data_IF_609077684390
#
_entry.id   IF_609077684390
#
_cell.length_a   1.000
_cell.length_b   1.000
_cell.length_c   1.000
_cell.angle_alpha   90.00
_cell.angle_beta   90.00
_cell.angle_gamma   90.00
#
_symmetry.space_group_name_H-M   'P 1'
#
loop_
_entity.id
_entity.type
_entity.pdbx_description
1 polymer ?
#
# COMPACT_ATOMS: atom_id res chain seq x y z
N UNK A 1 -4.99 -18.92 82.90
CA UNK A 1 -4.04 -19.28 82.12
C UNK A 1 -4.07 -19.17 80.58
N UNK A 2 -3.89 -17.71 80.18
CA UNK A 2 -4.41 -17.65 78.69
C UNK A 2 -3.53 -17.01 77.53
N UNK A 3 -2.41 -17.38 77.35
CA UNK A 3 -1.74 -16.39 76.16
C UNK A 3 -0.56 -17.01 75.37
N UNK A 4 -0.58 -18.26 75.38
CA UNK A 4 0.08 -19.41 74.73
C UNK A 4 -0.44 -19.74 73.55
N UNK A 5 -1.88 -19.69 73.20
CA UNK A 5 -2.08 -20.34 72.18
C UNK A 5 -2.35 -19.62 70.87
N UNK A 6 -2.87 -18.28 71.28
CA UNK A 6 -3.07 -17.36 69.90
C UNK A 6 -2.04 -17.01 68.92
N UNK A 7 -0.41 -16.48 69.43
CA UNK A 7 0.73 -16.56 69.30
C UNK A 7 0.99 -17.36 67.85
N UNK A 8 0.78 -18.92 68.15
CA UNK A 8 1.32 -20.03 67.39
C UNK A 8 0.21 -19.67 66.36
N UNK A 9 -0.52 -19.59 66.08
CA UNK A 9 -2.04 -19.59 64.88
C UNK A 9 -1.58 -18.20 63.89
N UNK A 10 -0.73 -17.32 64.51
CA UNK A 10 -0.87 -16.42 63.70
C UNK A 10 0.50 -16.40 62.99
N UNK A 11 1.33 -16.97 63.16
CA UNK A 11 2.71 -17.24 62.97
C UNK A 11 3.02 -18.46 61.83
N UNK A 12 1.52 -19.66 61.38
CA UNK A 12 1.55 -19.92 60.76
C UNK A 12 0.58 -20.23 59.63
N UNK A 13 -0.30 -18.75 59.84
CA UNK A 13 -0.68 -18.09 59.04
C UNK A 13 -0.10 -17.02 57.86
N UNK A 14 1.01 -15.90 58.32
CA UNK A 14 2.00 -15.81 57.88
C UNK A 14 2.55 -16.49 57.40
N UNK A 15 3.34 -17.76 57.60
CA UNK A 15 4.09 -18.39 57.04
C UNK A 15 3.38 -18.93 55.68
N UNK A 16 2.24 -19.71 55.73
CA UNK A 16 1.19 -19.84 54.51
C UNK A 16 1.13 -19.04 53.59
N UNK A 17 1.07 -17.61 53.44
CA UNK A 17 0.91 -16.59 53.25
C UNK A 17 2.25 -15.99 52.57
N UNK A 18 3.42 -16.62 52.70
CA UNK A 18 4.92 -16.52 52.40
C UNK A 18 4.91 -17.51 51.33
N UNK A 19 4.77 -18.54 51.45
CA UNK A 19 4.93 -19.84 50.48
C UNK A 19 3.82 -19.43 49.58
N UNK A 20 2.37 -18.59 49.37
CA UNK A 20 2.01 -18.80 48.20
C UNK A 20 2.75 -17.55 47.63
N UNK A 21 2.69 -16.77 47.98
CA UNK A 21 3.69 -15.59 47.25
C UNK A 21 4.89 -16.04 46.31
N UNK A 22 5.37 -16.96 47.42
CA UNK A 22 6.99 -17.51 46.80
C UNK A 22 6.19 -18.15 45.13
N UNK A 23 5.32 -19.42 45.33
CA UNK A 23 4.98 -20.32 43.97
C UNK A 23 4.15 -19.07 42.98
N UNK A 24 3.48 -17.92 43.71
CA UNK A 24 3.17 -17.21 42.58
C UNK A 24 4.15 -16.58 41.94
N UNK A 25 5.54 -16.17 42.39
CA UNK A 25 6.24 -15.14 41.33
C UNK A 25 6.70 -16.67 41.01
N UNK A 26 7.44 -17.39 41.21
CA UNK A 26 7.88 -19.01 39.94
C UNK A 26 6.94 -19.51 39.13
N UNK A 27 5.24 -19.04 39.07
CA UNK A 27 4.74 -19.42 38.35
C UNK A 27 4.81 -18.17 37.27
N UNK A 28 4.99 -16.70 37.74
CA UNK A 28 4.94 -15.70 36.86
C UNK A 28 6.17 -15.78 35.62
N UNK A 29 7.20 -16.11 36.61
CA UNK A 29 8.36 -16.40 35.82
C UNK A 29 8.57 -17.10 34.52
N UNK A 30 8.27 -18.41 34.79
CA UNK A 30 8.07 -19.45 34.05
C UNK A 30 6.99 -18.53 32.81
N UNK A 31 5.78 -17.91 32.89
CA UNK A 31 5.24 -17.31 32.21
C UNK A 31 5.68 -16.56 31.12
N UNK A 32 7.06 -15.55 31.86
CA UNK A 32 7.37 -14.91 31.45
C UNK A 32 8.68 -15.70 30.02
N UNK A 33 9.22 -16.49 30.81
CA UNK A 33 10.06 -17.38 30.05
C UNK A 33 9.42 -18.04 28.98
N UNK A 34 7.97 -18.58 28.84
CA UNK A 34 7.42 -18.91 27.75
C UNK A 34 6.85 -17.86 26.89
N UNK A 35 6.85 -16.60 27.42
CA UNK A 35 6.29 -15.71 26.23
C UNK A 35 7.75 -15.09 25.64
N UNK A 36 8.64 -15.45 26.43
CA UNK A 36 9.95 -14.71 25.47
C UNK A 36 10.73 -15.75 24.59
N UNK A 37 10.51 -17.15 25.22
CA UNK A 37 10.91 -18.64 24.39
C UNK A 37 9.90 -18.37 22.68
N UNK A 38 8.71 -18.18 23.71
CA UNK A 38 7.71 -18.64 21.85
C UNK A 38 7.84 -17.41 20.90
N UNK A 39 8.06 -16.12 21.15
CA UNK A 39 8.60 -15.39 20.15
C UNK A 39 9.41 -15.41 19.57
N UNK A 40 10.76 -15.58 20.05
CA UNK A 40 12.04 -16.13 19.31
C UNK A 40 11.91 -17.43 18.55
N UNK A 41 11.34 -18.39 19.02
CA UNK A 41 10.93 -19.69 18.06
C UNK A 41 9.96 -19.16 16.98
N UNK A 42 8.80 -18.25 17.11
CA UNK A 42 8.18 -17.90 16.23
C UNK A 42 8.81 -16.89 15.11
N UNK A 43 9.78 -16.00 15.49
CA UNK A 43 10.62 -15.50 14.80
C UNK A 43 11.96 -16.58 13.88
N UNK A 44 12.11 -17.47 14.67
CA UNK A 44 13.10 -18.47 13.94
C UNK A 44 12.20 -19.18 12.86
N UNK A 45 10.90 -19.65 12.88
CA UNK A 45 10.39 -20.65 12.28
C UNK A 45 10.23 -19.73 10.94
N UNK A 46 9.50 -18.10 11.25
CA UNK A 46 9.38 -17.10 10.14
C UNK A 46 10.69 -17.00 9.34
N UNK A 47 11.79 -16.86 9.62
CA UNK A 47 13.03 -17.11 9.37
C UNK A 47 13.77 -17.96 8.46
N UNK A 48 13.42 -19.27 8.86
CA UNK A 48 13.61 -20.54 8.53
C UNK A 48 12.54 -20.62 7.33
N UNK A 49 11.49 -20.31 7.13
CA UNK A 49 9.92 -19.82 6.30
C UNK A 49 11.01 -19.17 4.66
N UNK A 50 11.55 -18.26 5.45
CA UNK A 50 11.96 -17.18 4.36
C UNK A 50 12.94 -17.46 3.65
N UNK A 51 13.86 -18.51 4.67
CA UNK A 51 15.34 -18.89 4.08
C UNK A 51 14.79 -20.10 3.10
N UNK A 52 14.08 -21.05 3.39
CA UNK A 52 13.45 -21.93 2.22
C UNK A 52 12.54 -21.83 0.91
N UNK A 53 12.19 -20.48 1.48
CA UNK A 53 11.59 -19.97 0.73
C UNK A 53 12.41 -19.29 -0.76
N UNK A 54 13.14 -18.73 0.27
CA UNK A 54 14.45 -18.18 -0.86
C UNK A 54 15.27 -19.24 -1.42
N UNK A 55 15.67 -19.99 -0.76
CA UNK A 55 16.32 -21.55 -1.30
C UNK A 55 15.65 -22.21 -2.29
N UNK A 56 14.28 -22.45 -2.47
CA UNK A 56 13.50 -22.95 -3.35
C UNK A 56 12.77 -22.08 -4.78
N UNK A 57 12.93 -20.47 -4.34
CA UNK A 57 12.68 -19.85 -5.43
C UNK A 57 14.77 -19.94 -6.30
N UNK A 58 14.67 -20.85 -6.91
CA UNK A 58 15.86 -20.35 -8.19
C UNK A 58 15.64 -19.05 -8.50
N UNK A 59 16.51 -18.50 -8.99
CA UNK A 59 16.40 -17.30 -9.41
C UNK A 59 16.38 -16.89 -10.79
N UNK A 60 15.28 -16.84 -11.13
CA UNK A 60 14.79 -16.55 -12.55
C UNK A 60 14.93 -15.49 -13.35
N UNK A 61 15.70 -15.50 -14.09
CA UNK A 61 16.49 -14.32 -14.88
C UNK A 61 15.24 -13.48 -14.58
N UNK A 62 15.60 -12.03 -14.19
CA UNK A 62 14.20 -10.68 -14.39
C UNK A 62 14.49 -10.83 -15.88
N UNK A 63 12.82 -10.80 -16.57
CA UNK A 63 13.04 -10.04 -17.55
C UNK A 63 13.40 -8.98 -17.75
N UNK A 64 14.53 -8.72 -19.19
CA UNK A 64 14.66 -7.49 -19.51
C UNK A 64 13.67 -6.43 -19.88
N UNK A 65 13.84 -5.03 -19.18
CA UNK A 65 13.38 -3.62 -19.29
C UNK A 65 13.03 -3.52 -21.02
N UNK A 66 11.83 -3.58 -21.36
CA UNK A 66 11.33 -3.17 -22.73
C UNK A 66 11.67 -1.67 -22.96
N UNK A 67 12.13 -1.23 -24.30
CA UNK A 67 12.89 0.11 -24.23
C UNK A 67 12.22 0.11 -26.13
N UNK A 68 11.98 1.60 -26.26
CA UNK A 68 11.88 1.61 -28.04
C UNK A 68 10.38 1.61 -28.08
N UNK A 69 10.25 0.40 -29.51
CA UNK A 69 8.68 0.36 -29.90
C UNK A 69 8.22 -0.51 -29.00
N UNK A 70 9.34 -1.45 -28.56
CA UNK A 70 8.31 -2.12 -27.19
C UNK A 70 7.56 -2.23 -26.05
N UNK A 71 8.43 -0.71 -25.40
CA UNK A 71 8.14 0.24 -23.94
C UNK A 71 6.95 1.13 -24.66
N UNK A 72 6.63 1.77 -26.33
CA UNK A 72 5.54 2.36 -26.57
C UNK A 72 4.42 1.34 -26.90
N UNK A 73 4.46 -0.14 -27.14
CA UNK A 73 3.43 -0.84 -27.42
C UNK A 73 2.67 -1.49 -25.94
N UNK A 74 3.48 -1.08 -24.54
CA UNK A 74 3.45 -1.74 -23.10
C UNK A 74 2.52 -0.81 -23.16
N UNK A 75 2.95 0.37 -22.66
CA UNK A 75 2.51 2.26 -22.43
C UNK A 75 1.21 2.05 -22.88
N UNK A 76 1.16 2.09 -24.37
CA UNK A 76 -0.05 2.16 -25.12
C UNK A 76 -1.20 1.35 -24.61
N UNK A 77 -0.83 -0.38 -24.34
CA UNK A 77 -2.21 -0.78 -24.07
C UNK A 77 -2.52 -0.68 -22.53
N UNK A 78 -1.53 -0.07 -21.79
CA UNK A 78 -2.24 0.05 -20.44
C UNK A 78 -2.69 1.52 -20.30
N UNK A 79 -2.73 2.56 -21.32
CA UNK A 79 -3.08 3.74 -21.02
C UNK A 79 -3.97 3.54 -22.01
N UNK A 80 -5.00 2.90 -22.72
CA UNK A 80 -5.50 2.76 -23.60
C UNK A 80 -6.31 1.35 -23.16
N UNK A 81 -6.90 1.34 -22.33
CA UNK A 81 -7.94 -0.05 -21.94
C UNK A 81 -9.10 0.21 -21.94
N UNK A 82 -9.87 -0.47 -22.88
CA UNK A 82 -10.82 -0.37 -23.38
C UNK A 82 -11.90 0.08 -22.22
N UNK A 83 -12.62 0.61 -22.55
CA UNK A 83 -14.28 1.04 -21.10
C UNK A 83 -15.00 0.00 -20.71
N UNK A 84 -15.04 -0.53 -21.72
CA UNK A 84 -16.07 -2.14 -21.61
C UNK A 84 -14.73 -2.93 -20.42
N UNK A 85 -13.51 -3.02 -20.51
CA UNK A 85 -12.91 -3.62 -20.03
C UNK A 85 -12.97 -3.38 -18.30
N UNK A 86 -12.51 -1.60 -18.11
CA UNK A 86 -12.76 -1.06 -17.05
C UNK A 86 -14.11 -1.62 -16.45
N UNK A 87 -15.28 -0.89 -16.62
CA UNK A 87 -16.49 -1.01 -16.58
C UNK A 87 -16.90 -3.01 -16.10
N UNK A 88 -16.76 -3.63 -17.35
CA UNK A 88 -16.57 -5.00 -16.24
C UNK A 88 -15.76 -5.64 -15.07
N UNK A 89 -14.37 -5.01 -15.40
CA UNK A 89 -13.62 -5.49 -13.74
C UNK A 89 -14.47 -4.45 -12.53
N UNK A 90 -15.03 -3.72 -12.70
CA UNK A 90 -15.94 -2.62 -11.68
C UNK A 90 -15.29 -2.54 -10.25
N UNK A 91 -15.19 -3.09 -8.88
CA UNK A 91 -14.01 -2.72 -8.13
C UNK A 91 -12.86 -3.57 -8.15
N UNK A 92 -13.10 -4.55 -9.49
CA UNK A 92 -11.90 -5.33 -9.08
C UNK A 92 -11.78 -6.51 -8.28
N UNK A 93 -12.56 -6.72 -7.43
CA UNK A 93 -12.78 -7.39 -6.40
C UNK A 93 -11.74 -6.78 -4.74
N UNK A 94 -11.41 -5.16 -5.02
CA UNK A 94 -11.29 -4.43 -3.90
C UNK A 94 -11.88 -4.53 -2.64
N UNK A 95 -11.37 -5.11 -1.78
CA UNK A 95 -11.64 -5.23 -0.14
C UNK A 95 -12.62 -4.07 0.37
N UNK A 96 -13.84 -3.78 1.00
CA UNK A 96 -14.52 -2.86 1.30
C UNK A 96 -13.92 -2.40 2.73
N UNK A 97 -13.14 -3.52 3.40
CA UNK A 97 -12.99 -3.10 4.85
C UNK A 97 -12.02 -2.34 5.14
N UNK A 98 -10.88 -1.79 3.65
CA UNK A 98 -10.16 -0.48 3.93
C UNK A 98 -10.19 0.86 3.01
N UNK A 99 -11.45 0.93 3.13
CA UNK A 99 -12.47 2.49 2.76
C UNK A 99 -12.35 2.69 4.33
N UNK A 100 -12.08 3.93 4.54
CA UNK A 100 -12.02 4.55 6.10
C UNK A 100 -12.29 6.51 5.93
N UNK A 101 -12.88 7.05 6.96
CA UNK A 101 -12.74 8.04 7.05
C UNK A 101 -11.88 8.32 8.26
N UNK A 102 -11.05 9.09 7.73
CA UNK A 102 -10.17 9.69 8.70
C UNK A 102 -9.64 11.42 8.55
N UNK A 103 -10.23 11.71 9.56
CA UNK A 103 -10.75 13.20 9.88
C UNK A 103 -10.00 14.05 10.61
N UNK A 104 -9.77 13.01 11.58
CA UNK A 104 -8.56 13.74 12.65
C UNK A 104 -7.42 13.02 12.83
N UNK A 105 -6.02 13.66 12.97
CA UNK A 105 -5.18 12.50 13.71
C UNK A 105 -5.45 11.12 14.36
N UNK A 106 -6.29 11.55 15.37
CA UNK A 106 -6.70 9.75 16.49
C UNK A 106 -7.30 8.98 15.31
N UNK A 107 -8.49 9.45 14.36
CA UNK A 107 -8.77 8.91 13.33
C UNK A 107 -7.57 7.87 12.60
N UNK A 108 -6.67 8.88 12.16
CA UNK A 108 -5.59 8.76 11.12
C UNK A 108 -4.71 7.53 11.88
N UNK A 109 -4.41 7.58 13.01
CA UNK A 109 -4.11 6.75 13.88
C UNK A 109 -4.12 5.02 13.96
N UNK A 110 -6.10 5.30 14.38
CA UNK A 110 -6.74 4.21 14.68
C UNK A 110 -6.81 3.51 12.74
N UNK A 111 -6.57 4.15 11.87
CA UNK A 111 -7.17 3.33 10.74
C UNK A 111 -5.78 2.85 10.84
N UNK A 112 -4.58 3.59 10.66
CA UNK A 112 -2.77 3.22 10.27
C UNK A 112 -2.58 1.87 11.31
N UNK A 113 -3.38 1.86 12.10
CA UNK A 113 -3.09 0.86 13.07
C UNK A 113 -3.91 -0.65 12.94
N UNK A 114 -4.45 -0.30 12.67
CA UNK A 114 -5.91 -1.48 12.18
C UNK A 114 -5.68 -1.98 10.84
N UNK A 115 -5.01 -0.80 9.90
CA UNK A 115 -5.63 -1.17 8.09
C UNK A 115 -3.50 -1.15 7.81
N UNK A 116 -2.89 -2.50 7.22
CA UNK A 116 -2.33 -2.31 7.04
C UNK A 116 -1.96 -1.66 5.43
N UNK A 117 -3.10 -1.39 4.92
CA UNK A 117 -3.05 -0.44 3.70
C UNK A 117 -4.54 -0.30 3.71
N UNK A 118 -4.74 1.03 3.23
CA UNK A 118 -6.35 1.55 3.61
C UNK A 118 -6.69 2.94 1.70
N UNK A 119 -7.67 3.21 1.47
CA UNK A 119 -8.01 4.80 1.23
C UNK A 119 -9.44 5.30 2.05
N UNK A 120 -8.56 6.59 2.42
CA UNK A 120 -9.28 6.53 3.87
C UNK A 120 -9.82 8.14 2.77
N UNK A 121 -11.19 9.13 3.59
CA UNK A 121 -11.29 10.23 3.40
C UNK A 121 -11.13 10.87 4.23
N UNK A 122 -10.54 11.99 3.52
CA UNK A 122 -9.64 13.23 4.72
C UNK A 122 -9.82 14.41 4.56
N UNK A 123 -10.36 15.21 5.54
CA UNK A 123 -10.93 16.74 5.69
C UNK A 123 -10.21 17.90 5.89
N UNK A 124 -8.92 17.69 4.81
CA UNK A 124 -7.86 19.08 4.63
C UNK A 124 -8.14 20.36 3.65
N UNK A 125 -7.56 20.75 3.56
CA UNK A 125 -7.94 21.98 2.80
C UNK A 125 -7.57 21.72 1.22
N UNK A 126 -8.48 21.70 0.39
CA UNK A 126 -8.37 21.20 -1.02
C UNK A 126 -6.53 21.32 -1.36
N UNK A 127 -5.72 20.36 -1.74
CA UNK A 127 -4.73 20.25 -2.33
C UNK A 127 -4.71 20.57 -4.03
N UNK A 128 -4.28 22.30 -4.33
CA UNK A 128 -4.53 22.23 -5.97
C UNK A 128 -3.16 23.35 -5.90
N UNK A 129 -2.74 22.75 -7.19
CA UNK A 129 -1.67 23.03 -8.36
C UNK A 129 -2.12 23.78 -9.58
N UNK A 130 -2.04 24.83 -10.37
CA UNK A 130 -2.40 25.41 -11.23
C UNK A 130 -3.58 25.58 -11.36
N UNK A 131 -4.46 25.56 -10.45
CA UNK A 131 -6.03 25.55 -10.70
C UNK A 131 -6.33 24.43 -10.71
N UNK A 132 -5.83 23.01 -10.92
CA UNK A 132 -6.42 22.30 -10.60
C UNK A 132 -6.62 21.54 -8.97
N UNK A 133 -7.05 20.20 -9.10
CA UNK A 133 -6.87 19.54 -8.00
C UNK A 133 -5.57 18.93 -8.21
N UNK A 134 -5.27 18.55 -7.32
CA UNK A 134 -3.58 18.19 -7.21
C UNK A 134 -3.34 16.18 -6.77
N UNK A 135 -2.35 15.31 -7.81
CA UNK A 135 -2.54 14.40 -6.94
C UNK A 135 -1.46 14.50 -6.98
N UNK A 136 -0.59 14.13 -5.62
CA UNK A 136 0.67 13.31 -4.92
C UNK A 136 0.65 12.13 -4.82
N UNK A 137 1.88 11.92 -5.31
CA UNK A 137 2.49 10.14 -4.84
C UNK A 137 3.97 10.55 -4.42
N UNK A 138 3.57 9.33 -3.91
CA UNK A 138 5.44 8.93 -2.67
C UNK A 138 5.79 7.76 -2.83
N UNK A 139 6.85 7.88 -3.55
CA UNK A 139 7.41 5.83 -3.32
C UNK A 139 8.51 6.39 -3.87
N UNK A 140 9.37 4.85 -3.48
CA UNK A 140 10.59 4.84 -4.26
C UNK A 140 10.60 3.47 -5.35
N UNK A 141 11.30 3.58 -6.20
CA UNK A 141 11.94 2.57 -7.24
C UNK A 141 11.94 1.19 -6.13
N UNK A 142 13.02 0.80 -5.36
CA UNK A 142 12.95 -0.09 -4.46
C UNK A 142 11.78 -1.20 -3.78
N UNK A 143 10.47 -0.35 -4.07
CA UNK A 143 9.76 -0.61 -3.44
C UNK A 143 8.14 -1.35 -4.08
N UNK A 144 8.35 -3.25 -4.21
CA UNK A 144 7.38 -3.42 -4.83
C UNK A 144 6.16 -3.24 -4.80
N UNK A 145 5.76 -2.86 -3.58
CA UNK A 145 3.92 -2.44 -3.52
C UNK A 145 3.80 -1.09 -4.61
N UNK A 146 4.96 -0.30 -4.56
CA UNK A 146 5.12 0.85 -5.66
C UNK A 146 4.96 0.32 -6.63
N UNK A 147 6.01 -0.53 -7.27
CA UNK A 147 6.03 -1.64 -8.26
C UNK A 147 4.60 -1.57 -8.83
N UNK A 148 3.64 -2.25 -7.98
CA UNK A 148 2.71 -2.93 -8.39
C UNK A 148 1.84 -1.02 -8.66
N UNK A 149 1.45 -0.23 -7.57
CA UNK A 149 0.69 0.90 -7.47
C UNK A 149 0.59 1.74 -9.52
N UNK A 150 2.13 1.63 -9.32
CA UNK A 150 2.32 2.13 -10.34
C UNK A 150 1.74 1.90 -12.05
N UNK A 151 1.43 0.92 -11.98
CA UNK A 151 0.69 0.23 -13.22
C UNK A 151 -1.23 0.70 -12.63
N UNK A 152 -1.44 0.83 -11.98
CA UNK A 152 -2.83 1.50 -11.96
C UNK A 152 -3.06 3.04 -12.08
N UNK A 153 -1.74 3.67 -11.00
CA UNK A 153 -1.82 4.92 -11.38
C UNK A 153 -1.42 5.51 -12.94
N UNK A 154 -0.85 4.88 -13.75
CA UNK A 154 -0.79 5.03 -15.43
C UNK A 154 -1.99 4.82 -15.90
N UNK A 155 -2.45 3.90 -15.38
CA UNK A 155 -3.83 3.21 -16.51
C UNK A 155 -4.86 4.59 -15.49
N UNK A 156 -5.28 4.70 -14.27
CA UNK A 156 -6.06 5.53 -14.04
C UNK A 156 -6.17 7.21 -14.58
N UNK A 157 -4.67 7.43 -14.76
CA UNK A 157 -4.62 9.18 -14.69
C UNK A 157 -4.42 8.90 -16.62
N UNK A 158 -3.99 8.41 -17.04
CA UNK A 158 -4.45 8.78 -18.19
C UNK A 158 -5.87 8.45 -19.14
N UNK A 159 -6.63 8.45 -18.18
CA UNK A 159 -8.32 8.71 -18.84
C UNK A 159 -8.63 10.18 -18.33
N UNK A 160 -7.40 10.85 -17.82
CA UNK A 160 -7.97 12.24 -17.34
C UNK A 160 -6.17 13.48 -18.15
N UNK A 161 -5.66 12.44 -18.97
CA UNK A 161 -4.56 12.95 -19.05
C UNK A 161 -3.51 12.44 -20.14
N UNK A 162 -2.24 12.61 -19.82
CA UNK A 162 -1.33 12.23 -21.13
C UNK A 162 -0.15 12.41 -20.34
N UNK A 163 0.42 11.16 -20.22
CA UNK A 163 1.98 10.66 -19.61
C UNK A 163 2.73 10.56 -20.89
N UNK A 164 4.29 11.30 -20.63
CA UNK A 164 5.11 11.67 -21.50
C UNK A 164 6.70 10.92 -21.10
N UNK A 165 7.47 10.57 -21.60
CA UNK A 165 8.93 10.39 -21.59
C UNK A 165 8.85 8.82 -20.19
N UNK A 166 7.42 8.49 -20.21
CA UNK A 166 7.68 7.40 -19.22
C UNK A 166 8.42 5.85 -19.72
N UNK A 167 9.19 5.29 -18.34
CA UNK A 167 10.25 4.67 -18.60
C UNK A 167 9.93 3.26 -17.55
N UNK A 168 10.24 1.92 -17.98
CA UNK A 168 10.49 0.89 -17.44
C UNK A 168 11.31 0.89 -15.98
N UNK A 169 11.10 0.35 -14.97
CA UNK A 169 11.76 0.22 -14.22
C UNK A 169 11.57 -1.36 -13.51
N UNK A 170 12.57 -1.75 -12.62
CA UNK A 170 12.24 -2.97 -11.70
C UNK A 170 12.05 -2.40 -9.82
N UNK A 171 11.19 -2.87 -9.34
CA UNK A 171 11.40 -3.45 -7.59
C UNK A 171 12.96 -3.62 -7.71
N UNK A 172 13.68 -3.49 -6.31
CA UNK A 172 14.71 -3.99 -5.47
C UNK A 172 14.51 -5.56 -6.27
N UNK A 173 15.68 -6.17 -6.14
CA UNK A 173 15.95 -7.23 -6.38
C UNK A 173 16.16 -8.08 -4.91
N UNK A 174 16.57 -7.38 -4.29
CA UNK A 174 16.68 -7.87 -2.57
C UNK A 174 15.44 -7.62 -1.86
N UNK A 175 14.52 -7.19 -2.14
CA UNK A 175 13.00 -7.01 -1.20
C UNK A 175 12.50 -8.19 -1.45
N UNK A 176 11.07 -8.50 -0.67
CA UNK A 176 10.29 -9.28 -0.20
C UNK A 176 9.96 -9.76 -1.81
N UNK A 177 9.43 -9.18 -2.54
CA UNK A 177 9.18 -9.16 -3.61
C UNK A 177 10.03 -8.77 -4.62
N UNK A 178 11.43 -9.39 -5.37
CA UNK A 178 12.19 -8.77 -5.79
C UNK A 178 11.57 -8.71 -7.18
N UNK A 179 12.52 -7.83 -7.62
CA UNK A 179 12.42 -7.53 -9.48
C UNK A 179 10.93 -6.84 -9.64
N UNK A 180 9.78 -6.57 -9.26
CA UNK A 180 8.85 -6.97 -9.87
C UNK A 180 8.58 -5.54 -10.87
N UNK A 181 8.48 -5.69 -12.06
CA UNK A 181 8.16 -5.11 -13.62
C UNK A 181 7.16 -3.49 -13.19
N UNK A 182 7.93 -2.63 -13.84
CA UNK A 182 6.94 -2.22 -13.24
C UNK A 182 7.38 -0.39 -14.37
N UNK A 183 6.42 0.88 -14.29
CA UNK A 183 7.13 1.67 -14.42
C UNK A 183 8.23 2.64 -13.73
N UNK A 184 8.33 3.85 -14.11
CA UNK A 184 9.07 4.96 -13.23
C UNK A 184 8.49 6.21 -13.53
N UNK A 185 8.21 6.99 -13.02
CA UNK A 185 7.87 8.29 -12.63
C UNK A 185 9.25 9.20 -12.90
N UNK A 186 10.35 8.95 -12.54
CA UNK A 186 11.24 9.54 -12.67
C UNK A 186 11.62 10.41 -14.44
N UNK A 187 11.62 11.28 -14.54
CA UNK A 187 11.51 12.47 -15.92
C UNK A 187 10.82 12.51 -16.62
N UNK A 188 9.06 11.55 -15.86
CA UNK A 188 8.04 11.54 -16.65
C UNK A 188 7.72 12.68 -16.65
N UNK A 189 6.33 13.47 -17.76
CA UNK A 189 5.47 14.30 -17.27
C UNK A 189 4.47 13.90 -17.66
N UNK A 190 3.44 14.74 -17.04
CA UNK A 190 2.24 14.78 -17.15
C UNK A 190 1.80 15.30 -17.32
N UNK A 191 0.69 15.60 -18.59
CA UNK A 191 0.00 16.85 -19.17
C UNK A 191 -1.65 16.85 -18.84
N UNK A 192 -2.17 17.27 -18.41
CA UNK A 192 -3.81 17.34 -17.95
C UNK A 192 -4.57 18.82 -17.85
N UNK A 193 -5.90 18.42 -18.25
CA UNK A 193 -7.23 19.90 -18.21
C UNK A 193 -7.45 19.96 -16.93
N UNK A 194 -7.67 18.59 -16.00
CA UNK A 194 -8.58 17.85 -15.21
C UNK A 194 -7.35 18.16 -13.50
N UNK A 195 -6.22 17.27 -13.63
CA UNK A 195 -5.61 17.70 -12.78
C UNK A 195 -4.24 17.89 -12.58
N UNK A 196 -3.53 17.75 -11.71
CA UNK A 196 -1.88 18.17 -11.68
C UNK A 196 -1.64 16.77 -10.99
N UNK A 197 -0.84 16.00 -11.65
CA UNK A 197 0.23 14.89 -10.66
C UNK A 197 1.47 15.20 -10.81
N UNK A 198 1.90 15.00 -9.59
CA UNK A 198 3.23 15.30 -8.89
C UNK A 198 3.96 14.26 -8.06
N UNK A 199 4.55 13.60 -8.93
CA UNK A 199 5.20 12.18 -8.19
C UNK A 199 6.44 12.38 -7.76
N UNK A 200 6.65 11.90 -6.81
CA UNK A 200 7.68 12.16 -6.02
C UNK A 200 8.53 10.73 -5.96
N UNK A 201 9.43 10.30 -6.44
CA UNK A 201 10.56 8.86 -6.52
C UNK A 201 11.18 9.08 -5.86
N UNK A 202 11.13 8.96 -4.57
CA UNK A 202 12.35 9.11 -3.37
C UNK A 202 13.56 8.83 -3.56
N UNK A 203 13.71 7.59 -3.81
CA UNK A 203 14.79 6.43 -3.87
C UNK A 203 14.64 5.38 -5.45
N UNK A 204 15.91 5.22 -5.70
CA UNK A 204 16.26 4.60 -6.73
C UNK A 204 15.95 3.11 -6.10
N UNK A 205 16.11 1.85 -7.61
CA UNK A 205 15.88 0.19 -7.09
C UNK A 205 16.51 0.26 -5.94
N UNK A 206 18.37 0.38 -6.22
CA UNK A 206 19.12 0.32 -4.87
C UNK A 206 18.52 1.63 -3.58
N UNK A 207 18.13 1.25 -2.82
CA UNK A 207 17.75 2.60 -1.52
C UNK A 207 18.81 3.04 -1.03
N UNK A 208 19.66 2.91 -1.29
CA UNK A 208 20.75 4.00 -1.08
C UNK A 208 20.83 5.65 -1.87
N UNK A 209 20.30 5.39 -3.23
CA UNK A 209 20.42 6.24 -4.06
C UNK A 209 19.27 7.32 -4.30
N UNK A 210 19.38 8.18 -3.93
CA UNK A 210 18.23 9.73 -3.52
C UNK A 210 17.83 10.28 -4.86
N UNK A 211 16.60 9.56 -5.48
CA UNK A 211 16.31 10.56 -7.15
C UNK A 211 15.68 11.72 -7.18
N UNK A 212 14.77 11.57 -5.68
CA UNK A 212 13.88 12.81 -5.42
C UNK A 212 13.75 13.23 -4.20
N UNK A 213 13.35 14.26 -3.72
CA UNK A 213 13.22 14.80 -2.15
C UNK A 213 11.74 15.56 -2.12
N UNK A 214 11.18 14.83 -1.25
CA UNK A 214 9.63 15.11 -1.19
C UNK A 214 9.99 17.18 -0.24
N UNK A 215 9.08 18.14 -1.03
CA UNK A 215 9.28 19.27 -0.09
C UNK A 215 8.93 19.35 0.91
N UNK A 216 9.13 20.17 2.30
CA UNK A 216 8.64 20.27 3.50
C UNK A 216 6.61 19.85 3.24
N UNK A 217 6.25 20.56 2.80
CA UNK A 217 4.67 20.58 2.25
C UNK A 217 4.19 19.18 2.00
N UNK A 218 5.06 18.31 1.34
CA UNK A 218 4.36 17.40 0.54
C UNK A 218 4.96 16.51 2.01
N UNK A 219 5.84 16.32 2.49
CA UNK A 219 6.41 15.62 3.85
C UNK A 219 5.16 15.71 4.70
N UNK A 220 4.91 17.27 5.04
CA UNK A 220 4.23 17.18 6.56
C UNK A 220 2.70 16.62 6.08
N UNK A 221 2.28 16.36 4.54
CA UNK A 221 0.83 15.87 4.45
C UNK A 221 1.01 14.42 4.28
N UNK A 222 1.77 13.85 3.81
CA UNK A 222 2.60 12.39 3.96
C UNK A 222 1.96 11.92 5.21
N UNK A 223 3.06 12.57 6.11
CA UNK A 223 3.13 12.14 7.56
C UNK A 223 1.64 12.10 8.26
N UNK A 224 0.71 13.22 7.96
CA UNK A 224 -0.68 13.85 8.48
C UNK A 224 -1.47 12.90 8.83
N UNK A 225 -1.38 12.27 7.12
CA UNK A 225 -2.08 11.16 7.00
C UNK A 225 -1.65 9.27 6.85
N UNK A 226 0.05 9.33 6.56
CA UNK A 226 0.42 8.14 6.93
C UNK A 226 1.68 7.99 7.99
N UNK A 227 1.11 8.13 9.38
CA UNK A 227 2.39 8.46 10.50
C UNK A 227 3.26 7.44 10.50
N UNK A 228 3.30 6.20 9.75
CA UNK A 228 3.88 4.94 9.78
C UNK A 228 5.10 5.08 8.73
N UNK A 229 4.67 6.14 7.63
CA UNK A 229 5.60 6.33 6.53
C UNK A 229 5.78 5.16 5.39
N UNK A 230 5.12 4.37 5.61
CA UNK A 230 4.64 3.39 4.37
C UNK A 230 4.57 4.19 2.92
N UNK A 231 4.45 3.31 2.09
CA UNK A 231 4.81 3.31 0.33
C UNK A 231 3.75 2.68 -0.59
N UNK A 232 3.35 2.59 -1.52
CA UNK A 232 3.25 4.02 -2.14
C UNK A 232 2.24 4.86 -0.90
N UNK A 233 2.83 6.35 -1.06
CA UNK A 233 1.33 6.81 -0.40
C UNK A 233 0.70 7.94 -1.19
N UNK A 234 -0.31 7.70 -1.74
CA UNK A 234 -1.21 8.60 -2.87
C UNK A 234 -2.30 10.30 -2.17
N UNK A 235 -2.11 10.99 -2.14
CA UNK A 235 -2.90 12.25 -1.60
C UNK A 235 -4.04 12.33 -2.90
N UNK A 236 -4.96 12.35 -3.31
CA UNK A 236 -6.38 12.64 -4.47
C UNK A 236 -6.83 14.39 -3.60
N UNK A 237 -5.87 15.60 -4.01
CA UNK A 237 -6.63 16.81 -3.63
C UNK A 237 -7.29 17.09 -2.55
N UNK A 238 -6.28 16.70 -1.44
CA UNK A 238 -6.02 16.51 0.72
C UNK A 238 -7.64 15.94 0.36
N UNK A 239 -8.50 15.49 -0.26
CA UNK A 239 -9.83 15.18 -0.02
C UNK A 239 -9.68 13.59 0.08
N UNK A 240 -9.00 12.57 -0.76
CA UNK A 240 -8.86 11.35 -0.05
C UNK A 240 -7.20 10.88 -0.07
N UNK A 241 -6.66 9.99 0.78
CA UNK A 241 -5.30 9.69 1.31
C UNK A 241 -5.27 8.23 1.14
N UNK A 242 -4.55 7.07 0.00
CA UNK A 242 -4.05 5.99 -0.03
C UNK A 242 -2.73 6.00 0.66
N UNK A 243 -2.52 4.93 1.43
CA UNK A 243 -1.69 3.83 1.76
C UNK A 243 -1.43 2.79 1.43
N UNK A 244 -0.44 2.30 1.11
CA UNK A 244 -0.29 0.68 0.19
C UNK A 244 -1.12 0.59 -0.96
N UNK A 245 -0.98 -0.57 -1.49
CA UNK A 245 -1.69 -0.90 -2.57
C UNK A 245 -3.54 -1.20 -2.15
N UNK A 246 -4.48 -1.32 -2.61
CA UNK A 246 -5.73 -1.49 -2.22
C UNK A 246 -5.38 -2.98 -2.38
N UNK A 247 -6.08 -3.98 -1.30
CA UNK A 247 -5.79 -5.31 -1.60
C UNK A 247 -7.26 -5.60 -2.72
N UNK A 248 -6.82 -6.72 -3.27
CA UNK A 248 -6.07 -7.80 -3.39
C UNK A 248 -5.05 -7.49 -4.08
N UNK A 249 -4.87 -6.46 -4.79
CA UNK A 249 -3.22 -5.62 -5.07
C UNK A 249 -2.02 -6.33 -4.42
N UNK A 250 -1.14 -7.32 -5.13
CA UNK A 250 0.11 -7.46 -4.11
C UNK A 250 1.25 -8.11 -5.26
N UNK A 251 2.31 -7.10 -4.95
CA UNK A 251 3.25 -7.45 -6.00
C UNK A 251 3.81 -8.80 -6.23
N UNK A 252 3.68 -9.94 -5.68
CA UNK A 252 3.42 -11.10 -5.52
C UNK A 252 2.68 -11.76 -7.17
N UNK A 253 1.38 -11.17 -6.84
CA UNK A 253 0.70 -11.43 -8.45
C UNK A 253 1.50 -10.92 -9.75
N UNK A 254 2.74 -10.10 -9.92
CA UNK A 254 3.33 -9.85 -10.93
C UNK A 254 5.13 -10.87 -10.87
N UNK A 255 4.93 -11.53 -9.91
CA UNK A 255 6.00 -12.20 -9.92
C UNK A 255 6.80 -13.26 -11.06
N UNK A 256 7.67 -12.99 -11.67
CA UNK A 256 8.23 -13.43 -13.07
C UNK A 256 7.48 -13.13 -14.18
N UNK A 257 6.96 -12.15 -13.96
CA UNK A 257 5.97 -12.12 -15.37
C UNK A 257 6.82 -10.85 -15.70
N UNK A 258 6.47 -10.36 -17.02
CA UNK A 258 7.15 -9.53 -17.97
C UNK A 258 6.26 -8.57 -17.81
N UNK A 259 6.96 -6.78 -18.51
CA UNK A 259 5.81 -5.77 -18.51
C UNK A 259 4.52 -6.16 -19.63
N UNK A 260 5.33 -7.05 -20.75
CA UNK A 260 3.60 -6.99 -21.83
C UNK A 260 2.86 -8.15 -21.50
N UNK A 261 3.73 -9.10 -20.19
CA UNK A 261 2.40 -9.99 -19.61
C UNK A 261 1.85 -9.38 -18.54
N UNK A 262 1.90 -8.44 -17.75
CA UNK A 262 1.29 -7.52 -16.90
C UNK A 262 0.20 -6.87 -17.70
N UNK A 263 0.71 -5.80 -19.24
CA UNK A 263 0.04 -5.23 -19.80
C UNK A 263 -1.14 -6.13 -20.57
N UNK A 264 -0.93 -6.99 -20.63
CA UNK A 264 -2.05 -8.37 -21.44
C UNK A 264 -2.82 -8.25 -20.29
N UNK A 265 -2.50 -8.94 -18.89
CA UNK A 265 -3.45 -9.05 -17.87
C UNK A 265 -4.39 -8.24 -17.97
N UNK A 266 -4.07 -7.11 -17.75
CA UNK A 266 -4.93 -5.76 -17.28
C UNK A 266 -5.75 -5.91 -18.72
N UNK A 267 -6.06 -6.17 -19.60
CA UNK A 267 -6.35 -6.07 -21.03
C UNK A 267 -7.75 -6.96 -20.59
N UNK A 268 -7.63 -7.88 -19.78
CA UNK A 268 -8.18 -9.67 -19.51
C UNK A 268 -9.10 -8.92 -18.60
N UNK A 269 -10.31 -8.76 -18.77
CA UNK A 269 -11.16 -8.66 -17.41
C UNK A 269 -11.80 -9.93 -16.20
N UNK A 270 -11.01 -11.33 -16.91
CA UNK A 270 -11.18 -12.18 -16.42
C UNK A 270 -9.82 -12.70 -15.50
N UNK A 271 -8.85 -11.78 -16.35
CA UNK A 271 -7.39 -12.53 -15.30
C UNK A 271 -7.21 -11.50 -13.50
N UNK A 272 -6.78 -12.63 -12.96
CA UNK A 272 -7.11 -12.04 -11.45
C UNK A 272 -5.79 -10.83 -11.09
N UNK A 273 -4.58 -10.98 -11.86
CA UNK A 273 -4.22 -9.91 -12.16
C UNK A 273 -4.69 -8.50 -12.47
N UNK A 274 -5.22 -8.54 -13.98
CA UNK A 274 -6.16 -7.70 -14.37
C UNK A 274 -7.12 -7.26 -13.53
N UNK A 275 -7.65 -7.81 -12.96
CA UNK A 275 -8.83 -7.13 -11.85
C UNK A 275 -7.90 -6.27 -10.77
N UNK A 276 -7.22 -7.37 -10.14
CA UNK A 276 -6.47 -6.26 -9.09
C UNK A 276 -6.12 -4.67 -9.92
N UNK A 277 -5.34 -5.07 -10.72
CA UNK A 277 -4.52 -3.60 -11.40
C UNK A 277 -5.60 -2.63 -11.62
N UNK A 278 -6.77 -3.29 -12.68
CA UNK A 278 -7.76 -2.26 -12.91
C UNK A 278 -8.77 -1.78 -12.14
N UNK A 279 -8.51 -2.91 -10.85
CA UNK A 279 -10.18 -2.16 -9.78
C UNK A 279 -9.11 -0.87 -9.05
N UNK A 280 -7.96 -1.27 -8.80
CA UNK A 280 -7.37 -0.13 -8.12
C UNK A 280 -7.19 0.99 -9.23
N UNK A 281 -6.86 1.07 -10.02
CA UNK A 281 -7.48 1.81 -11.63
C UNK A 281 -8.75 2.43 -11.14
N UNK A 282 -9.73 1.95 -10.96
CA UNK A 282 -11.09 2.20 -11.07
C UNK A 282 -11.08 3.12 -9.85
N UNK A 283 -10.76 2.72 -8.29
CA UNK A 283 -11.15 3.52 -7.39
C UNK A 283 -10.12 4.86 -7.29
N UNK A 284 -8.88 4.97 -8.11
CA UNK A 284 -8.22 6.02 -8.34
C UNK A 284 -9.34 7.00 -8.96
N UNK A 285 -9.00 6.31 -10.21
CA UNK A 285 -10.50 7.06 -11.37
C UNK A 285 -11.39 7.95 -10.70
N UNK A 286 -12.38 6.86 -10.05
CA UNK A 286 -13.35 7.51 -9.07
C UNK A 286 -13.32 8.42 -8.23
N UNK A 287 -12.18 8.19 -7.31
CA UNK A 287 -11.94 9.43 -6.20
C UNK A 287 -11.16 10.63 -7.09
N UNK A 288 -10.79 10.80 -8.24
CA UNK A 288 -10.47 11.36 -9.22
C UNK A 288 -11.62 12.22 -9.97
N UNK A 289 -12.97 11.31 -10.11
CA UNK A 289 -13.68 11.69 -10.48
C UNK A 289 -15.00 12.58 -9.55
N UNK A 290 -14.81 12.33 -7.98
CA UNK A 290 -15.15 13.10 -7.51
C UNK A 290 -14.65 14.56 -7.46
N UNK A 291 -13.32 14.68 -7.64
CA UNK A 291 -12.25 15.75 -7.49
C UNK A 291 -12.66 16.50 -8.54
N UNK A 292 -13.52 16.08 -9.79
CA UNK A 292 -13.01 17.09 -10.87
C UNK A 292 -14.54 17.24 -11.53
N UNK A 293 -15.55 16.77 -10.23
CA UNK A 293 -16.97 17.35 -10.73
C UNK A 293 -17.65 16.52 -12.08
N UNK A 294 -16.80 15.03 -11.68
CA UNK A 294 -17.00 13.83 -12.95
C UNK A 294 -16.88 14.55 -14.00
N UNK A 295 -15.25 14.98 -14.62
CA UNK A 295 -15.13 15.02 -15.77
C UNK A 295 -13.64 14.51 -16.13
N UNK A 296 -13.22 14.37 -17.27
CA UNK A 296 -14.19 13.97 -18.47
C UNK A 296 -14.97 12.45 -18.55
N UNK A 297 -16.27 13.16 -18.95
CA UNK A 297 -17.48 12.00 -18.98
C UNK A 297 -16.73 10.26 -19.67
N UNK A 298 -16.34 10.58 -20.50
CA UNK A 298 -15.58 9.43 -21.14
C UNK A 298 -14.96 8.18 -19.85
N UNK A 299 -13.92 9.37 -18.80
CA UNK A 299 -13.47 8.84 -17.68
C UNK A 299 -14.56 7.99 -16.36
N UNK A 300 -15.01 9.54 -16.32
CA UNK A 300 -15.97 9.06 -15.35
C UNK A 300 -17.56 8.16 -15.55
N UNK A 301 -17.47 7.14 -16.14
CA UNK A 301 -18.59 6.44 -16.71
C UNK A 301 -19.47 5.80 -15.44
N UNK A 302 -21.04 5.45 -15.39
CA UNK A 302 -21.56 5.12 -14.55
C UNK A 302 -21.11 4.32 -13.83
N UNK A 303 -20.45 3.17 -14.12
CA UNK A 303 -19.78 2.40 -13.80
C UNK A 303 -18.43 2.74 -12.58
N UNK A 304 -17.44 3.59 -12.87
CA UNK A 304 -17.21 3.98 -12.17
C UNK A 304 -17.49 5.45 -10.99
N UNK A 305 -18.52 5.82 -11.33
CA UNK A 305 -19.21 6.78 -10.36
C UNK A 305 -20.07 5.99 -9.81
N UNK A 306 -20.58 4.79 -9.57
CA UNK A 306 -20.82 3.62 -8.40
C UNK A 306 -19.71 3.35 -7.63
N UNK A 307 -18.63 3.38 -7.51
CA UNK A 307 -17.37 2.93 -6.96
C UNK A 307 -17.48 4.26 -5.74
N UNK A 308 -17.81 5.46 -6.03
CA UNK A 308 -17.33 6.47 -5.06
C UNK A 308 -18.43 6.22 -3.85
N UNK A 309 -19.49 5.51 -4.03
CA UNK A 309 -20.63 5.13 -3.10
C UNK A 309 -19.43 4.26 -1.80
N UNK A 310 -18.56 3.68 -2.24
CA UNK A 310 -17.69 2.86 -1.44
C UNK A 310 -16.64 3.78 -0.64
N UNK A 311 -15.73 5.10 -1.52
CA UNK A 311 -15.35 6.02 -1.11
C UNK A 311 -16.15 6.27 0.17
N UNK A 312 -15.35 5.70 1.22
CA UNK A 312 -16.05 6.67 2.25
C UNK A 312 -16.41 7.89 2.56
N UNK A 313 -17.74 8.39 3.30
CA UNK A 313 -18.47 9.31 3.40
C UNK A 313 -17.76 10.25 4.44
#
# INVERSE_FOLDING_TARGET
MGKASRTKQDVDRRARVAAQREAARRAEQRKRIYLAGGSILAVAIVVVAFVLVKLNSGGGASASAPTGAALTSVTNQVTNIPVSVTDKVADGGVSKGIFASAHTAADVKTVSSNLGSYMATVNGTPLTSNGKPEVLYIGGEYCPYCAAERWAMVNAFSRFGTFTGLKTAHSSGSDVYPNTPTFTFVGSKYTSKYITFTPVEEFGAESNITLQTPTAAQQTLATTYDPGGAIPFIDLGNKYAEVGNLLPLSPSMMTGKTWAQVAAAMSNPTSSLGKALVGNANYLTAATCVLTNNQPASACTPAIQKLEANLAK
#
